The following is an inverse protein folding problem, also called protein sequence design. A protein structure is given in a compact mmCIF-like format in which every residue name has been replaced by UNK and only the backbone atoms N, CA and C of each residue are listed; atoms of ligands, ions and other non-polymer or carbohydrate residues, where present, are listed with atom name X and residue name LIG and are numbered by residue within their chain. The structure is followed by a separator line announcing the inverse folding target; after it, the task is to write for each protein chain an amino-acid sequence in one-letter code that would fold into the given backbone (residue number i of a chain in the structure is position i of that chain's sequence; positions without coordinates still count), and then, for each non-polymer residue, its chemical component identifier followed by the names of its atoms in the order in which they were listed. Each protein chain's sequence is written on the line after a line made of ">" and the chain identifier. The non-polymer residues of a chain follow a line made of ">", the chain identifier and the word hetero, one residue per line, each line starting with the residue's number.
data_IF_632073699058
#
_entry.id   IF_632073699058
#
_cell.length_a   1.000
_cell.length_b   1.000
_cell.length_c   1.000
_cell.angle_alpha   90.00
_cell.angle_beta   90.00
_cell.angle_gamma   90.00
#
_symmetry.space_group_name_H-M   'P 1'
#
loop_
_entity.id
_entity.type
_entity.pdbx_description
1 polymer ?
#
# COMPACT_ATOMS: atom_id res chain seq x y z
N UNK A 1 -4.18 10.14 18.90
CA UNK A 1 -3.88 9.36 18.07
C UNK A 1 -2.94 9.93 17.02
N UNK A 2 -2.08 10.12 16.86
CA UNK A 2 -1.02 10.26 15.62
C UNK A 2 -1.38 9.15 14.89
N UNK A 3 -1.58 9.09 14.02
CA UNK A 3 -1.57 8.86 12.56
C UNK A 3 -0.77 9.01 11.97
N UNK A 4 0.44 7.50 11.76
CA UNK A 4 1.44 7.31 11.58
C UNK A 4 1.92 7.83 10.51
N UNK A 5 2.49 8.81 9.86
CA UNK A 5 2.39 9.44 8.36
C UNK A 5 3.73 8.05 7.87
N UNK A 6 2.70 7.35 6.85
CA UNK A 6 3.75 6.37 6.07
C UNK A 6 4.77 7.74 5.26
N UNK A 7 5.65 7.33 4.91
CA UNK A 7 6.52 8.36 4.23
C UNK A 7 6.41 7.73 2.67
N UNK A 8 6.25 8.98 1.95
CA UNK A 8 6.21 8.77 0.55
C UNK A 8 7.22 7.47 -0.26
N UNK A 9 8.11 6.95 0.44
CA UNK A 9 9.03 6.03 0.11
C UNK A 9 8.19 4.26 0.05
N UNK A 10 8.05 4.87 1.67
CA UNK A 10 7.24 3.22 2.06
C UNK A 10 5.60 3.09 1.13
N UNK A 11 5.22 4.10 0.73
CA UNK A 11 3.78 3.81 -0.26
C UNK A 11 4.23 3.06 -1.24
N UNK A 12 5.27 3.82 -2.03
CA UNK A 12 5.74 3.42 -3.23
C UNK A 12 6.45 1.92 -3.14
N UNK A 13 7.31 1.79 -2.17
CA UNK A 13 7.42 0.60 -2.08
C UNK A 13 6.68 -0.66 -1.98
N UNK A 14 5.62 -0.14 -1.31
CA UNK A 14 4.72 -1.36 -1.09
C UNK A 14 3.36 -1.10 -1.79
N UNK A 15 3.46 -0.64 -2.93
CA UNK A 15 2.40 -0.56 -4.24
C UNK A 15 3.33 -1.48 -5.40
N UNK A 16 5.21 -1.34 -5.68
CA UNK A 16 5.72 -1.71 -6.22
C UNK A 16 5.85 -3.10 -5.51
N UNK A 17 5.48 -3.83 -4.09
CA UNK A 17 5.69 -5.08 -3.46
C UNK A 17 4.23 -5.65 -3.70
N UNK A 18 3.41 -4.88 -4.19
CA UNK A 18 2.20 -5.53 -4.34
C UNK A 18 2.20 -5.99 -5.91
N UNK A 19 2.84 -4.86 -6.67
CA UNK A 19 3.06 -5.97 -7.93
C UNK A 19 4.20 -6.44 -8.68
N UNK A 20 4.95 -6.59 -7.84
CA UNK A 20 6.31 -7.91 -8.02
C UNK A 20 5.83 -8.60 -7.78
N UNK A 21 4.90 -8.92 -6.64
CA UNK A 21 4.59 -9.86 -5.47
C UNK A 21 2.89 -10.65 -6.22
N UNK A 22 2.73 -10.22 -7.34
CA UNK A 22 1.46 -10.78 -7.84
C UNK A 22 -0.04 -11.04 -6.91
N UNK A 23 0.43 -10.83 -5.26
CA UNK A 23 -0.49 -10.65 -4.44
C UNK A 23 -1.63 -9.57 -4.41
N UNK A 24 -2.94 -10.35 -3.84
CA UNK A 24 -4.12 -8.98 -3.93
C UNK A 24 -3.64 -7.85 -3.07
N UNK A 25 -4.26 -6.81 -3.41
CA UNK A 25 -3.89 -5.51 -2.35
C UNK A 25 -4.64 -5.76 -0.26
N UNK A 26 -5.20 -6.92 -0.22
CA UNK A 26 -5.98 -6.97 0.51
C UNK A 26 -5.21 -8.06 1.50
N UNK A 27 -4.29 -9.13 0.60
CA UNK A 27 -3.48 -9.70 1.36
C UNK A 27 -1.94 -8.98 2.43
N UNK A 28 -1.43 -8.36 0.91
CA UNK A 28 -0.52 -7.51 1.56
C UNK A 28 -0.77 -6.02 2.73
N UNK A 29 -1.72 -5.84 2.50
CA UNK A 29 -2.58 -5.00 3.90
C UNK A 29 -3.05 -5.37 4.87
N UNK A 30 -3.08 -7.00 4.88
CA UNK A 30 -2.91 -7.60 6.21
C UNK A 30 -1.72 -8.14 6.34
N UNK A 31 -1.19 -8.28 6.06
CA UNK A 31 0.79 -8.59 5.79
C UNK A 31 1.59 -7.40 6.69
N UNK A 32 1.35 -5.84 6.18
CA UNK A 32 1.36 -4.92 6.96
C UNK A 32 0.75 -3.81 7.48
N UNK A 33 0.07 -4.86 7.87
CA UNK A 33 -0.92 -4.21 8.73
C UNK A 33 -1.84 -2.57 8.72
N UNK A 34 -1.46 -2.75 7.41
CA UNK A 34 -2.45 -1.08 7.28
C UNK A 34 -3.57 -1.42 6.45
N UNK A 35 -4.52 -0.88 6.80
CA UNK A 35 -6.51 -0.77 6.05
C UNK A 35 -5.67 -0.77 5.03
N UNK A 36 -6.90 -1.62 4.00
CA UNK A 36 -7.19 -2.38 2.68
C UNK A 36 -7.29 -1.00 2.00
N UNK A 37 -8.23 -0.37 2.21
CA UNK A 37 -8.61 1.00 1.86
C UNK A 37 -7.84 2.03 1.62
N UNK A 38 -6.73 2.23 2.56
CA UNK A 38 -5.47 3.24 2.39
C UNK A 38 -4.39 2.67 1.67
N UNK A 39 -3.80 1.34 1.46
CA UNK A 39 -3.37 0.49 0.77
C UNK A 39 -3.78 0.86 -1.21
N UNK A 40 -5.09 0.46 -0.94
CA UNK A 40 -5.98 0.75 -2.36
C UNK A 40 -6.17 2.23 -3.27
N UNK A 41 -6.50 2.97 -1.97
CA UNK A 41 -6.02 4.84 -2.30
C UNK A 41 -4.40 4.72 -2.86
N UNK A 42 -3.35 4.13 -2.31
CA UNK A 42 -2.19 4.23 -2.90
C UNK A 42 -1.76 3.86 -4.30
N UNK A 43 -2.44 2.28 -4.33
CA UNK A 43 -1.75 1.58 -5.93
C UNK A 43 -3.23 2.65 -6.82
N UNK A 44 -4.17 3.06 -6.36
CA UNK A 44 -4.92 4.16 -7.51
C UNK A 44 -3.98 5.43 -7.74
N UNK A 45 -3.50 5.93 -7.11
CA UNK A 45 -2.47 6.92 -7.12
C UNK A 45 -1.01 6.64 -7.53
N UNK A 46 -0.53 5.80 -7.62
CA UNK A 46 0.75 5.20 -7.45
C UNK A 46 0.41 4.29 -8.88
N UNK A 47 -0.09 3.57 -9.54
CA UNK A 47 -0.04 2.62 -10.19
C UNK A 47 -0.88 3.09 -11.53
N UNK A 48 -2.00 4.28 -11.83
CA UNK A 48 -3.02 4.28 -12.63
C UNK A 48 -2.75 5.77 -12.64
N UNK A 49 -1.55 6.38 -12.41
CA UNK A 49 -1.20 7.57 -12.89
C UNK A 49 -0.29 8.15 -13.50
#
# INVERSE_FOLDING_TARGET
>A
MKKPLYDETYKRKTVQYVKESGKAVAEVARELKIKDNTLNGWMKRYVIG
#
